data_IF_295612940282
#
_entry.id   IF_295612940282
#
_cell.length_a   1.000
_cell.length_b   1.000
_cell.length_c   1.000
_cell.angle_alpha   90.00
_cell.angle_beta   90.00
_cell.angle_gamma   90.00
#
_symmetry.space_group_name_H-M   'P 1'
#
loop_
_entity.id
_entity.type
_entity.pdbx_description
1 polymer ?
#
# COMPACT_ATOMS: atom_id res chain seq x y z
N UNK A 1 -56.80 -7.31 -5.95
CA UNK A 1 -55.59 -6.18 -6.36
C UNK A 1 -55.10 -6.06 -5.12
N UNK A 2 -53.81 -7.11 -4.57
CA UNK A 2 -52.91 -7.01 -3.60
C UNK A 2 -51.42 -6.75 -3.65
N UNK A 3 -51.03 -5.96 -3.29
CA UNK A 3 -49.65 -5.50 -3.46
C UNK A 3 -48.67 -6.51 -3.27
N UNK A 4 -47.56 -6.76 -4.01
CA UNK A 4 -46.31 -7.44 -4.13
C UNK A 4 -45.33 -6.49 -2.93
N UNK A 5 -45.58 -6.90 -1.69
CA UNK A 5 -44.52 -6.01 -1.11
C UNK A 5 -43.30 -7.47 -1.05
N UNK A 6 -41.99 -6.98 -0.47
CA UNK A 6 -40.71 -8.07 -0.55
C UNK A 6 -40.40 -7.73 -1.96
N UNK A 7 -39.91 -7.18 -2.20
CA UNK A 7 -38.13 -6.46 -2.90
C UNK A 7 -37.48 -6.51 -1.59
N UNK A 8 -37.03 -7.75 -1.08
CA UNK A 8 -35.95 -7.75 0.02
C UNK A 8 -34.59 -6.89 -0.51
N UNK A 9 -34.57 -5.92 0.00
CA UNK A 9 -33.38 -5.44 -0.36
C UNK A 9 -32.31 -6.53 0.82
N UNK A 10 -31.24 -7.10 -0.10
CA UNK A 10 -30.23 -8.78 0.13
C UNK A 10 -29.15 -7.11 0.31
N UNK A 11 -29.07 -6.80 1.73
CA UNK A 11 -27.95 -6.40 2.55
C UNK A 11 -27.07 -6.51 1.62
N UNK A 12 -25.85 -6.09 1.28
CA UNK A 12 -24.65 -6.63 0.90
C UNK A 12 -23.96 -7.39 2.05
N UNK A 13 -23.91 -8.64 1.98
CA UNK A 13 -23.44 -9.32 2.55
C UNK A 13 -21.60 -8.77 2.31
N UNK A 14 -20.91 -8.40 3.78
CA UNK A 14 -19.47 -8.22 3.70
C UNK A 14 -18.69 -9.32 3.32
N UNK A 15 -18.82 -9.65 1.93
CA UNK A 15 -17.51 -10.67 1.60
C UNK A 15 -15.79 -10.23 1.75
N UNK A 16 -15.48 -10.58 2.46
CA UNK A 16 -13.84 -10.44 2.85
C UNK A 16 -13.25 -11.71 2.66
N UNK A 17 -12.22 -11.49 0.82
CA UNK A 17 -11.81 -12.54 0.78
C UNK A 17 -10.44 -13.06 1.86
N UNK A 18 -9.87 -12.05 2.04
CA UNK A 18 -8.59 -12.15 2.98
C UNK A 18 -8.41 -10.91 4.19
N UNK A 19 -8.95 -9.69 4.19
CA UNK A 19 -8.57 -8.62 4.96
C UNK A 19 -9.44 -8.28 5.93
N UNK A 20 -9.69 -8.70 6.86
CA UNK A 20 -10.43 -8.82 8.36
C UNK A 20 -10.10 -7.83 9.04
N UNK A 21 -8.91 -6.96 9.05
CA UNK A 21 -8.35 -6.50 10.29
C UNK A 21 -7.41 -5.27 9.78
N UNK A 22 -7.25 -4.02 10.08
CA UNK A 22 -5.97 -3.01 9.97
C UNK A 22 -4.74 -3.38 9.70
N UNK A 23 -4.29 -4.39 10.08
CA UNK A 23 -3.10 -5.25 10.40
C UNK A 23 -3.28 -5.80 9.46
N UNK A 24 -4.14 -6.81 8.72
CA UNK A 24 -3.92 -7.74 7.71
C UNK A 24 -4.28 -6.08 6.65
N UNK A 25 -4.98 -5.38 6.24
CA UNK A 25 -4.66 -4.46 5.44
C UNK A 25 -3.39 -3.94 5.06
N UNK A 26 -2.42 -3.61 5.99
CA UNK A 26 -0.84 -3.49 5.93
C UNK A 26 -0.08 -4.57 5.41
N UNK A 27 -0.68 -5.62 5.70
CA UNK A 27 0.33 -6.87 4.90
C UNK A 27 0.03 -7.47 3.62
N UNK A 28 -1.29 -6.44 3.41
CA UNK A 28 -1.44 -6.97 1.95
C UNK A 28 -0.64 -5.35 1.41
N UNK A 29 -0.80 -4.33 1.63
CA UNK A 29 0.33 -2.90 1.31
C UNK A 29 2.01 -3.48 1.17
N UNK A 30 2.21 -4.52 2.45
CA UNK A 30 3.76 -4.78 2.49
C UNK A 30 3.94 -6.24 1.12
N UNK A 31 2.85 -6.51 0.92
CA UNK A 31 2.76 -7.81 -0.19
C UNK A 31 2.81 -6.82 -1.42
N UNK A 32 2.11 -6.11 -1.61
CA UNK A 32 2.56 -5.42 -2.96
C UNK A 32 3.88 -4.76 -3.34
N UNK A 33 4.44 -3.90 -1.91
CA UNK A 33 5.61 -3.62 -2.24
C UNK A 33 6.74 -4.66 -2.07
N UNK A 34 6.53 -5.74 -1.88
CA UNK A 34 7.52 -7.26 -2.32
C UNK A 34 7.29 -7.26 -3.40
N UNK A 35 6.35 -7.59 -4.21
CA UNK A 35 5.77 -7.96 -5.48
C UNK A 35 6.97 -6.67 -6.25
N UNK A 36 6.52 -5.37 -6.47
CA UNK A 36 7.14 -4.26 -6.91
C UNK A 36 8.73 -4.74 -7.29
N UNK A 37 9.59 -4.76 -5.46
CA UNK A 37 10.58 -4.42 -5.63
C UNK A 37 10.79 -6.02 -5.80
N UNK A 38 10.78 -7.07 -6.30
CA UNK A 38 10.83 -8.26 -6.59
C UNK A 38 11.16 -8.24 -8.50
N UNK A 39 9.80 -7.73 -9.02
CA UNK A 39 9.45 -6.91 -10.31
C UNK A 39 11.17 -5.98 -10.84
N UNK A 40 11.45 -4.85 -9.91
CA UNK A 40 12.11 -3.91 -10.17
C UNK A 40 13.39 -4.62 -10.17
N UNK A 41 13.69 -5.64 -9.19
CA UNK A 41 14.87 -6.44 -9.25
C UNK A 41 15.17 -7.35 -10.38
N UNK A 42 14.40 -7.71 -11.15
CA UNK A 42 14.65 -8.60 -12.19
C UNK A 42 14.70 -7.84 -13.16
N UNK A 43 15.02 -6.68 -13.24
CA UNK A 43 15.55 -5.98 -14.88
C UNK A 43 14.14 -6.20 -15.68
N UNK A 44 13.43 -5.67 -15.94
CA UNK A 44 12.21 -5.93 -16.54
C UNK A 44 12.16 -5.08 -17.51
N UNK A 45 12.09 -5.62 -18.59
CA UNK A 45 11.90 -5.15 -20.15
C UNK A 45 11.07 -4.98 -20.55
N UNK A 46 10.12 -4.70 -19.68
CA UNK A 46 8.48 -4.10 -20.17
C UNK A 46 8.09 -3.61 -19.03
N UNK A 47 7.74 -2.25 -19.41
CA UNK A 47 7.14 -1.25 -18.41
C UNK A 47 5.94 -1.28 -17.66
N UNK A 48 4.97 -2.15 -18.20
CA UNK A 48 3.88 -2.25 -17.80
C UNK A 48 3.28 -3.31 -16.76
N UNK A 49 4.49 -4.13 -16.33
CA UNK A 49 4.34 -5.00 -14.65
C UNK A 49 4.86 -4.01 -13.45
N UNK A 50 5.64 -3.33 -13.86
CA UNK A 50 6.13 -2.04 -12.85
C UNK A 50 5.13 -1.16 -12.15
N UNK A 51 4.87 -0.41 -13.85
CA UNK A 51 4.00 0.43 -13.53
C UNK A 51 2.69 -0.22 -13.12
N UNK A 52 1.92 -1.18 -13.18
CA UNK A 52 0.81 -1.90 -12.52
C UNK A 52 1.12 -2.08 -11.21
N UNK A 53 2.33 -2.71 -10.65
CA UNK A 53 2.76 -2.60 -9.58
C UNK A 53 2.47 -1.84 -8.49
N UNK A 54 3.55 -0.62 -8.88
CA UNK A 54 3.08 0.72 -7.98
C UNK A 54 2.03 1.37 -7.96
N UNK A 55 0.96 0.94 -9.32
CA UNK A 55 -0.60 1.72 -9.14
C UNK A 55 -1.02 0.64 -8.08
N UNK A 56 -0.77 -0.65 -7.64
CA UNK A 56 -1.72 -1.91 -6.74
C UNK A 56 -0.90 -1.40 -5.11
N UNK A 57 0.12 -0.68 -5.39
CA UNK A 57 0.96 -0.06 -3.94
C UNK A 57 0.14 1.03 -3.82
N UNK A 58 -0.15 1.99 -4.18
CA UNK A 58 -1.22 3.08 -3.91
C UNK A 58 -2.39 3.16 -4.24
N UNK A 59 -3.39 1.93 -4.49
CA UNK A 59 -4.41 1.84 -4.44
C UNK A 59 -4.50 1.28 -2.96
N UNK A 60 -3.38 0.39 -2.73
CA UNK A 60 -3.38 -0.26 -1.16
C UNK A 60 -3.40 0.44 0.14
N UNK A 61 -2.46 1.20 -0.09
CA UNK A 61 -2.02 2.88 0.30
C UNK A 61 -3.58 3.41 1.09
N UNK A 62 -4.37 3.65 -0.57
CA UNK A 62 -5.50 4.45 0.05
C UNK A 62 -6.32 3.82 0.77
N UNK A 63 -6.70 2.33 0.62
CA UNK A 63 -7.61 1.64 1.13
C UNK A 63 -7.08 1.34 2.47
N UNK A 64 -5.97 0.92 3.17
CA UNK A 64 -5.67 0.82 4.28
C UNK A 64 -6.20 2.49 5.31
N UNK A 65 -5.64 3.66 4.21
CA UNK A 65 -6.08 4.67 4.72
C UNK A 65 -7.33 4.45 5.50
N UNK A 66 -8.34 4.31 4.25
CA UNK A 66 -9.93 4.23 4.54
C UNK A 66 -10.20 3.30 5.90
N UNK A 67 -9.32 2.27 5.73
CA UNK A 67 -9.47 0.94 6.67
C UNK A 67 -9.33 1.65 8.17
N UNK A 68 -8.25 2.86 8.44
CA UNK A 68 -8.00 3.53 9.24
C UNK A 68 -8.46 3.99 10.23
N UNK A 69 -9.32 4.97 9.16
CA UNK A 69 -10.11 6.26 9.45
C UNK A 69 -11.13 6.05 10.25
N UNK A 70 -12.21 4.40 9.49
CA UNK A 70 -13.15 4.10 10.42
C UNK A 70 -12.64 3.04 11.30
N UNK A 71 -11.78 2.44 11.56
CA UNK A 71 -11.13 1.93 12.63
C UNK A 71 -10.95 3.09 14.05
N UNK A 72 -10.27 3.85 13.69
CA UNK A 72 -10.55 5.27 14.68
C UNK A 72 -11.77 5.44 15.31
N UNK A 73 -12.44 5.86 14.42
CA UNK A 73 -13.73 6.19 14.17
C UNK A 73 -14.74 5.45 15.38
N UNK A 74 -14.67 3.94 14.91
CA UNK A 74 -15.43 3.28 15.50
C UNK A 74 -14.76 2.68 17.45
N UNK A 75 -13.47 3.16 17.34
CA UNK A 75 -12.67 3.13 18.82
C UNK A 75 -13.48 4.59 19.45
N UNK A 76 -13.79 5.43 18.95
CA UNK A 76 -14.53 6.86 19.50
C UNK A 76 -16.03 6.33 20.18
N UNK A 77 -15.86 6.98 21.50
CA UNK A 77 -17.12 7.15 22.18
C UNK A 77 -18.41 7.83 21.29
N UNK A 78 -19.43 7.48 21.65
CA UNK A 78 -20.81 7.76 20.61
C UNK A 78 -21.04 9.31 20.31
N UNK A 79 -21.15 10.24 19.34
CA UNK A 79 -20.93 11.11 18.96
C UNK A 79 -20.25 12.32 19.09
N UNK A 80 -18.56 11.60 19.41
CA UNK A 80 -17.32 12.15 19.42
C UNK A 80 -16.75 11.76 18.17
N UNK A 81 -16.48 10.90 17.47
CA UNK A 81 -16.56 10.48 16.44
C UNK A 81 -15.40 11.52 15.74
N UNK A 82 -14.15 11.12 15.19
CA UNK A 82 -13.48 12.97 14.77
C UNK A 82 -13.99 12.61 13.04
N UNK A 83 -13.90 13.63 12.89
CA UNK A 83 -14.30 14.22 11.62
C UNK A 83 -13.36 13.15 10.78
N UNK A 84 -13.92 12.40 9.17
CA UNK A 84 -12.60 11.28 8.49
C UNK A 84 -12.45 12.49 7.81
N UNK A 85 -12.14 13.82 7.34
CA UNK A 85 -10.71 15.13 7.12
C UNK A 85 -9.91 15.33 7.59
N UNK A 86 -10.53 15.10 9.16
CA UNK A 86 -9.07 16.00 10.22
C UNK A 86 -8.41 14.55 10.47
N UNK A 87 -9.06 12.99 10.55
CA UNK A 87 -7.85 12.18 10.54
C UNK A 87 -6.89 12.25 9.24
N UNK A 88 -7.70 12.14 7.99
CA UNK A 88 -6.86 12.15 6.91
C UNK A 88 -6.00 13.31 6.75
N UNK A 89 -6.26 14.23 7.37
CA UNK A 89 -4.93 14.83 7.36
C UNK A 89 -4.12 14.65 8.59
N UNK A 90 -4.23 14.53 9.39
CA UNK A 90 -3.24 13.88 10.26
C UNK A 90 -2.67 12.65 9.62
N UNK A 91 -2.84 11.72 9.06
CA UNK A 91 -2.06 10.49 8.44
C UNK A 91 -1.42 11.29 7.53
N UNK A 92 -2.17 12.11 6.51
CA UNK A 92 -0.96 12.54 5.42
C UNK A 92 0.13 13.43 6.03
N UNK A 93 0.21 13.76 7.41
CA UNK A 93 1.33 14.38 8.02
C UNK A 93 1.96 13.54 8.70
N UNK A 94 1.80 12.01 9.19
CA UNK A 94 2.23 11.07 9.68
C UNK A 94 3.52 10.62 8.24
N UNK A 95 2.52 10.07 7.35
CA UNK A 95 2.97 9.74 6.14
C UNK A 95 3.13 10.40 4.78
N UNK A 96 4.58 10.73 4.70
CA UNK A 96 4.71 12.06 3.63
C UNK A 96 4.48 11.09 2.19
N UNK A 97 4.38 10.23 1.80
CA UNK A 97 3.73 9.35 0.22
C UNK A 97 2.67 9.27 0.13
N UNK A 98 1.92 8.95 1.21
CA UNK A 98 0.56 9.10 0.68
C UNK A 98 -0.24 9.98 0.15
N UNK A 99 0.09 11.23 0.00
CA UNK A 99 -0.12 12.01 -1.13
C UNK A 99 0.48 11.56 -2.48
N UNK A 100 1.49 11.20 -2.49
CA UNK A 100 2.27 10.88 -3.54
C UNK A 100 0.95 9.27 -4.07
N UNK A 101 0.78 8.59 -3.18
CA UNK A 101 -0.32 7.61 -3.43
C UNK A 101 -1.76 7.55 -3.79
N UNK A 102 -2.31 8.44 -3.06
CA UNK A 102 -3.61 9.14 -3.65
C UNK A 102 -3.61 9.61 -5.15
N UNK A 103 -2.68 10.20 -5.17
CA UNK A 103 -2.57 10.89 -6.74
C UNK A 103 -2.70 10.12 -7.62
N UNK A 104 -1.59 8.39 -7.37
CA UNK A 104 -1.06 7.53 -8.68
C UNK A 104 -2.35 6.50 -8.63
N UNK A 105 -3.22 6.36 -7.38
CA UNK A 105 -4.53 5.86 -7.69
C UNK A 105 -5.58 6.23 -8.14
N UNK A 106 -5.58 7.61 -8.01
CA UNK A 106 -6.52 8.51 -9.07
C UNK A 106 -6.83 8.82 -10.16
N UNK A 107 -5.56 8.46 -10.80
CA UNK A 107 -5.39 8.89 -12.22
C UNK A 107 -6.18 7.25 -12.28
N UNK A 108 -5.00 5.96 -11.68
CA UNK A 108 -5.94 4.65 -12.29
C UNK A 108 -7.35 4.56 -12.46
N UNK A 109 -8.27 5.70 -11.64
CA UNK A 109 -9.77 5.43 -11.17
C UNK A 109 -10.34 6.42 -11.87
N UNK A 110 -9.76 7.57 -11.99
CA UNK A 110 -10.72 8.35 -13.14
C UNK A 110 -10.13 9.51 -14.34
N UNK A 111 -10.42 8.99 -15.30
CA UNK A 111 -10.14 9.59 -16.62
C UNK A 111 -9.67 10.87 -17.05
N UNK A 112 -10.08 11.81 -15.89
CA UNK A 112 -9.83 13.07 -15.78
C UNK A 112 -9.38 13.68 -14.35
N UNK A 113 -8.03 13.74 -13.54
CA UNK A 113 -7.93 13.77 -12.30
C UNK A 113 -7.08 15.14 -12.40
N UNK A 114 -8.01 15.89 -11.81
CA UNK A 114 -7.16 17.43 -11.60
C UNK A 114 -6.39 17.40 -10.41
N UNK A 115 -4.97 18.06 -10.22
CA UNK A 115 -4.14 17.87 -8.74
C UNK A 115 -4.45 17.42 -7.85
N UNK A 116 -4.04 16.56 -6.83
CA UNK A 116 -4.62 16.74 -5.67
C UNK A 116 -3.35 17.00 -4.82
N UNK A 117 -3.02 16.64 -3.14
CA UNK A 117 -2.12 17.27 -2.60
C UNK A 117 -0.56 16.81 -2.55
N UNK A 118 -0.33 16.33 -3.72
CA UNK A 118 0.75 15.88 -4.44
C UNK A 118 1.19 16.94 -5.59
N UNK A 119 1.38 18.08 -5.33
CA UNK A 119 1.90 19.45 -5.89
C UNK A 119 3.69 19.46 -6.37
N UNK A 120 3.56 19.09 -8.05
CA UNK A 120 5.08 19.43 -8.18
C UNK A 120 5.96 17.63 -8.27
N UNK A 121 5.10 17.25 -7.51
CA UNK A 121 5.58 15.67 -7.46
C UNK A 121 5.26 14.78 -9.02
N UNK A 122 6.26 13.95 -9.90
CA UNK A 122 5.70 12.94 -10.33
C UNK A 122 7.14 11.54 -10.39
N UNK A 123 5.91 10.75 -10.99
CA UNK A 123 7.20 9.81 -11.29
C UNK A 123 7.36 9.56 -12.68
N UNK A 124 8.15 9.16 -13.13
CA UNK A 124 8.94 9.17 -14.33
C UNK A 124 9.39 7.46 -14.64
N UNK A 125 9.21 6.87 -15.58
CA UNK A 125 9.67 5.78 -15.78
C UNK A 125 10.78 5.43 -16.82
N UNK A 126 12.14 5.35 -17.18
CA UNK A 126 13.29 5.79 -17.21
C UNK A 126 13.66 3.76 -17.57
N UNK A 127 14.31 3.84 -19.20
CA UNK A 127 15.41 3.03 -19.06
C UNK A 127 17.25 2.72 -19.03
N UNK A 128 17.31 1.88 -17.90
CA UNK A 128 18.34 1.65 -17.44
C UNK A 128 19.41 1.40 -18.61
N UNK A 129 20.47 1.87 -18.90
CA UNK A 129 21.45 0.91 -19.72
C UNK A 129 22.04 0.22 -18.69
N UNK A 130 22.36 -0.91 -18.53
CA UNK A 130 23.07 -1.96 -17.88
C UNK A 130 24.63 -1.97 -17.97
N UNK A 131 25.49 -2.46 -17.48
CA UNK A 131 26.87 -2.45 -17.06
C UNK A 131 27.42 -4.12 -16.79
N UNK A 132 28.55 -4.48 -16.35
CA UNK A 132 29.07 -5.53 -16.48
C UNK A 132 28.36 -6.34 -15.36
N UNK A 133 27.80 -5.60 -14.26
CA UNK A 133 27.18 -5.97 -12.98
C UNK A 133 25.75 -6.18 -12.80
N UNK A 134 25.17 -5.37 -14.31
CA UNK A 134 24.06 -5.13 -13.83
C UNK A 134 23.08 -5.04 -15.20
N UNK A 135 21.94 -5.74 -15.40
CA UNK A 135 21.24 -5.98 -16.49
C UNK A 135 20.73 -4.55 -16.86
N UNK A 136 20.27 -4.89 -18.07
CA UNK A 136 19.82 -3.24 -18.87
C UNK A 136 18.28 -3.91 -18.13
N UNK A 137 17.47 -2.58 -17.81
CA UNK A 137 15.92 -3.20 -18.02
C UNK A 137 15.14 -1.58 -17.65
N UNK A 138 14.00 -1.41 -17.27
CA UNK A 138 13.04 -0.48 -16.53
C UNK A 138 13.06 -0.21 -15.37
N UNK A 139 13.14 0.92 -15.05
CA UNK A 139 13.08 1.54 -13.55
C UNK A 139 11.92 2.66 -13.65
N UNK A 140 11.38 2.52 -12.34
CA UNK A 140 10.35 4.02 -11.66
C UNK A 140 11.19 4.51 -10.85
N UNK A 141 10.86 6.07 -11.17
CA UNK A 141 11.66 6.99 -9.89
C UNK A 141 10.69 7.53 -9.42
N UNK A 142 10.84 7.98 -8.40
CA UNK A 142 10.04 9.31 -7.95
C UNK A 142 10.53 10.38 -7.58
N UNK A 143 10.28 11.08 -8.63
CA UNK A 143 11.09 12.67 -8.69
C UNK A 143 10.72 13.94 -7.81
N UNK A 144 10.98 14.25 -6.85
CA UNK A 144 10.79 15.43 -5.84
C UNK A 144 10.32 16.60 -6.84
N UNK A 145 9.42 17.20 -5.85
CA UNK A 145 9.06 18.84 -6.56
C UNK A 145 9.95 19.38 -7.32
N UNK A 146 11.45 19.60 -6.67
CA UNK A 146 12.14 20.83 -7.16
C UNK A 146 12.70 20.39 -8.24
N UNK A 147 12.49 18.73 -8.46
CA UNK A 147 12.36 18.21 -9.96
C UNK A 147 14.07 18.00 -10.15
N UNK A 148 15.04 18.30 -8.69
CA UNK A 148 16.36 17.98 -8.71
C UNK A 148 17.04 16.74 -8.19
N UNK A 149 15.83 16.29 -7.46
CA UNK A 149 15.98 14.40 -6.92
C UNK A 149 15.53 13.67 -7.50
N UNK A 150 16.07 12.60 -8.13
CA UNK A 150 15.25 11.39 -8.56
C UNK A 150 15.62 10.59 -7.82
N UNK A 151 14.72 9.07 -6.80
CA UNK A 151 14.89 8.11 -6.51
C UNK A 151 14.27 7.73 -6.76
N UNK A 152 15.10 5.57 -6.54
CA UNK A 152 13.90 4.78 -7.31
C UNK A 152 13.08 4.97 -6.25
N UNK A 153 11.40 4.28 -7.09
CA UNK A 153 10.22 4.84 -5.99
C UNK A 153 9.91 3.67 -5.35
N UNK A 154 11.09 2.17 -5.53
CA UNK A 154 11.13 1.76 -4.14
C UNK A 154 11.34 1.88 -2.49
N UNK A 155 12.36 2.81 -2.67
CA UNK A 155 12.77 3.75 -1.79
C UNK A 155 11.68 4.42 -0.92
N UNK A 156 10.92 4.82 -1.66
CA UNK A 156 9.68 6.37 -1.30
C UNK A 156 8.20 4.24 -0.56
N UNK A 157 8.70 3.60 -1.50
CA UNK A 157 7.84 2.29 -1.12
C UNK A 157 8.01 1.52 0.23
N UNK A 158 9.26 1.56 0.25
CA UNK A 158 9.57 0.94 1.73
C UNK A 158 9.41 2.13 2.39
N UNK A 159 9.96 2.95 2.07
CA UNK A 159 9.69 4.44 3.80
C UNK A 159 7.98 4.13 4.30
N UNK A 160 7.01 4.31 2.92
CA UNK A 160 5.63 4.02 2.75
C UNK A 160 5.27 3.36 3.66
N UNK A 161 5.77 1.62 3.61
CA UNK A 161 5.30 0.65 4.70
C UNK A 161 5.51 0.93 6.20
N UNK A 162 6.83 1.51 6.39
CA UNK A 162 7.71 1.78 7.71
C UNK A 162 6.23 3.19 8.45
N UNK A 163 6.54 3.82 7.64
CA UNK A 163 5.86 5.17 8.34
C UNK A 163 3.86 4.61 8.34
N UNK A 164 3.76 3.76 7.46
CA UNK A 164 2.22 3.14 7.88
C UNK A 164 2.46 1.97 8.98
N UNK A 165 3.55 1.41 9.59
CA UNK A 165 3.05 0.78 10.63
C UNK A 165 3.77 1.72 12.38
N UNK A 166 4.25 2.95 11.73
CA UNK A 166 4.82 3.61 12.90
C UNK A 166 3.02 4.34 13.12
N UNK A 167 2.44 4.80 12.22
CA UNK A 167 1.04 5.53 12.24
C UNK A 167 0.25 4.49 13.32
N UNK A 168 0.09 3.40 12.91
CA UNK A 168 -1.01 2.42 12.98
C UNK A 168 -0.60 2.13 14.54
N UNK A 169 0.53 1.69 15.33
CA UNK A 169 1.06 2.14 16.62
C UNK A 169 1.02 3.11 17.32
N UNK A 170 1.04 4.53 16.76
CA UNK A 170 0.69 5.72 17.52
C UNK A 170 -1.04 5.50 17.39
N UNK A 171 -1.68 5.35 16.83
CA UNK A 171 -2.85 5.28 16.84
C UNK A 171 -3.48 4.21 17.93
N UNK A 172 -2.94 3.26 18.12
CA UNK A 172 -2.99 1.83 19.10
C UNK A 172 -3.90 0.73 18.38
N UNK A 173 -3.70 1.26 16.96
CA UNK A 173 -4.55 0.02 15.82
C UNK A 173 -3.16 -1.29 15.66
N UNK A 174 -1.72 -1.00 16.65
CA UNK A 174 -1.03 -2.38 16.06
C UNK A 174 -0.82 -2.27 17.40
N UNK A 175 0.66 -3.08 17.69
CA UNK A 175 1.23 -2.59 18.76
C UNK A 175 2.63 -3.35 18.68
N UNK A 176 3.98 -2.50 18.76
CA UNK A 176 5.11 -3.16 19.24
C UNK A 176 5.86 -2.64 17.69
N UNK A 177 7.19 -3.46 17.47
CA UNK A 177 7.92 -3.82 16.25
C UNK A 177 7.18 -4.14 14.93
N UNK A 178 7.34 -3.46 14.09
CA UNK A 178 6.77 -4.18 12.64
C UNK A 178 7.34 -5.19 12.60
N UNK A 179 6.31 -6.29 12.48
CA UNK A 179 6.06 -7.82 12.18
C UNK A 179 6.81 -8.50 10.95
N UNK A 180 7.33 -9.37 10.80
CA UNK A 180 7.16 -9.80 9.77
C UNK A 180 6.19 -10.19 9.13
N UNK A 181 5.41 -9.95 7.81
CA UNK A 181 4.32 -10.59 7.24
C UNK A 181 3.63 -11.64 7.12
N UNK A 182 2.60 -12.21 7.42
CA UNK A 182 2.09 -13.52 8.00
C UNK A 182 2.73 -14.40 6.57
N UNK A 183 2.44 -14.31 5.37
CA UNK A 183 2.21 -15.17 3.91
C UNK A 183 4.04 -15.07 4.06
N UNK A 184 4.80 -14.36 4.72
CA UNK A 184 6.35 -13.90 4.56
C UNK A 184 6.79 -15.32 5.72
N UNK A 185 6.61 -15.00 6.84
CA UNK A 185 6.93 -16.27 7.58
C UNK A 185 6.13 -17.27 7.15
N UNK A 186 5.13 -17.47 6.63
CA UNK A 186 4.72 -18.91 5.97
C UNK A 186 5.21 -19.43 5.39
N UNK A 187 6.39 -18.72 4.17
CA UNK A 187 6.80 -19.33 3.06
C UNK A 187 8.26 -19.10 3.24
N UNK A 188 9.09 -18.62 4.25
CA UNK A 188 9.90 -19.06 5.11
C UNK A 188 10.30 -20.17 5.89
N UNK A 189 8.82 -20.68 6.57
CA UNK A 189 8.25 -22.14 7.71
C UNK A 189 8.82 -23.08 6.25
N UNK A 190 8.12 -23.05 4.93
CA UNK A 190 8.07 -23.93 4.08
C UNK A 190 9.24 -23.86 3.48
N UNK A 191 10.04 -23.24 3.61
CA UNK A 191 11.31 -23.36 2.70
C UNK A 191 12.12 -24.08 3.85
N UNK A 192 12.12 -23.58 4.79
CA UNK A 192 13.56 -23.95 5.86
C UNK A 192 13.23 -24.71 6.60
N UNK A 193 11.65 -25.27 7.45
CA UNK A 193 11.13 -26.02 8.24
C UNK A 193 11.82 -27.41 7.80
N UNK A 194 11.95 -27.86 6.77
CA UNK A 194 12.61 -29.22 6.54
C UNK A 194 14.04 -29.26 6.50
N UNK A 195 14.37 -28.07 6.65
CA UNK A 195 15.83 -27.80 6.50
C UNK A 195 16.31 -28.13 7.97
N UNK A 196 15.53 -27.53 9.32
CA UNK A 196 15.89 -27.49 10.40
C UNK A 196 16.01 -28.69 11.13
N UNK A 197 14.61 -29.19 10.60
CA UNK A 197 14.29 -30.51 11.55
C UNK A 197 15.13 -31.93 11.12
N UNK A 198 15.81 -31.74 9.53
CA UNK A 198 17.20 -32.34 9.35
C UNK A 198 18.70 -32.38 9.79
N UNK A 199 18.80 -30.89 10.84
CA UNK A 199 19.75 -30.89 11.18
C UNK A 199 20.55 -31.53 12.40
N UNK A 200 21.60 -32.46 12.42
CA UNK A 200 21.87 -33.23 13.81
C UNK A 200 22.25 -31.82 14.93
N UNK A 201 21.31 -32.57 16.35
CA UNK A 201 21.42 -31.89 17.64
C UNK A 201 22.97 -31.56 17.62
#
# INVERSE_FOLDING_TARGET
MTTNEQSRLREATKHTAVIGTVVQMWEKLAWDIDVFEDIQRSYPNEKQPLAYAAINICIAAGSLRDWVIEAIRSLAPAGSEPSKDNVRDQLALQIPQLNMCTAIANTAKHHNFKEGRWVGGRVELGWEEGDEDIPSGFALYHVDNDGQSMTLAFSSFRALKEAWWNALDAEGLAAGRMPTPEWMRNKLARIFRPIVEKLPR
#
